data_IF_825802813984
#
_entry.id   IF_825802813984
#
_cell.length_a   1.000
_cell.length_b   1.000
_cell.length_c   1.000
_cell.angle_alpha   90.00
_cell.angle_beta   90.00
_cell.angle_gamma   90.00
#
_symmetry.space_group_name_H-M   'P 1'
#
loop_
_entity.id
_entity.type
_entity.pdbx_description
1 polymer ?
#
# COMPACT_ATOMS: atom_id res chain seq x y z
N UNK A 1 42.31 27.16 26.61
CA UNK A 1 42.60 25.34 25.88
C UNK A 1 42.24 26.18 24.39
N UNK A 2 41.73 26.64 23.68
CA UNK A 2 42.25 26.77 22.08
C UNK A 2 43.33 27.58 22.18
N UNK A 3 44.32 28.60 22.80
CA UNK A 3 45.09 29.55 22.21
C UNK A 3 46.30 28.31 22.54
N UNK A 4 46.34 27.34 22.85
CA UNK A 4 47.06 26.04 23.32
C UNK A 4 47.90 25.41 22.22
N UNK A 5 46.42 24.94 21.74
CA UNK A 5 45.66 23.96 20.70
C UNK A 5 46.34 24.88 19.15
N UNK A 6 45.94 26.51 19.42
CA UNK A 6 47.06 27.03 18.10
C UNK A 6 48.27 26.66 18.10
N UNK A 7 48.24 27.12 19.15
CA UNK A 7 50.61 26.85 19.57
C UNK A 7 50.91 25.48 19.48
N UNK A 8 50.05 24.82 19.38
CA UNK A 8 50.73 23.44 19.14
C UNK A 8 50.98 22.80 17.91
N UNK A 9 49.27 23.62 17.22
CA UNK A 9 49.36 23.06 16.08
C UNK A 9 49.84 24.40 15.07
N UNK A 10 50.82 25.57 15.44
CA UNK A 10 51.87 26.04 14.55
C UNK A 10 52.77 25.32 14.27
N UNK A 11 53.15 24.49 15.28
CA UNK A 11 54.75 23.89 15.78
C UNK A 11 54.81 22.98 14.56
N UNK A 12 55.75 22.77 13.68
CA UNK A 12 56.15 21.69 12.12
C UNK A 12 55.58 20.17 12.89
N UNK A 13 56.23 20.06 14.16
CA UNK A 13 56.00 18.69 14.92
C UNK A 13 54.56 18.48 15.50
N UNK A 14 54.51 19.27 16.00
CA UNK A 14 53.15 19.83 16.77
C UNK A 14 51.76 19.43 15.97
N UNK A 15 52.06 19.32 14.78
CA UNK A 15 50.55 19.31 13.82
C UNK A 15 50.32 17.90 13.45
N UNK A 16 51.52 17.36 13.33
CA UNK A 16 51.05 15.91 13.17
C UNK A 16 50.86 14.87 14.69
N UNK A 17 51.47 15.66 15.39
CA UNK A 17 51.13 14.49 16.86
C UNK A 17 49.48 15.34 17.38
N UNK A 18 49.23 16.38 17.27
CA UNK A 18 47.91 16.93 16.82
C UNK A 18 47.05 16.17 16.57
N UNK A 19 46.77 16.48 15.25
CA UNK A 19 46.39 15.68 13.99
C UNK A 19 45.50 13.97 14.56
N UNK A 20 46.54 13.23 15.02
CA UNK A 20 47.08 12.00 15.12
C UNK A 20 46.29 11.48 16.80
N UNK A 21 46.87 12.57 17.33
CA UNK A 21 45.78 12.83 18.91
C UNK A 21 44.23 13.30 18.41
N UNK A 22 43.88 14.00 17.59
CA UNK A 22 42.07 14.45 17.37
C UNK A 22 41.42 13.76 16.50
N UNK A 23 42.63 12.92 15.57
CA UNK A 23 41.98 11.77 14.77
C UNK A 23 41.13 10.41 15.54
N UNK A 24 42.20 10.17 16.67
CA UNK A 24 41.95 9.20 17.75
C UNK A 24 40.59 9.52 18.12
N UNK A 25 40.81 10.97 19.06
CA UNK A 25 39.25 11.10 19.64
C UNK A 25 38.14 10.89 19.08
N UNK A 26 38.21 11.43 17.58
CA UNK A 26 37.05 11.30 17.02
C UNK A 26 36.32 10.07 16.95
N UNK A 27 37.81 9.31 16.14
CA UNK A 27 37.36 7.54 15.99
C UNK A 27 37.27 7.04 17.35
N UNK A 28 37.15 7.36 18.31
CA UNK A 28 36.46 6.54 19.74
C UNK A 28 34.94 7.48 20.02
N UNK A 29 35.05 8.05 19.94
CA UNK A 29 33.53 9.08 20.45
C UNK A 29 32.36 8.73 19.08
N UNK A 30 32.85 8.11 17.66
CA UNK A 30 32.60 7.57 16.36
C UNK A 30 32.03 6.01 16.80
N UNK A 31 32.55 5.34 17.40
CA UNK A 31 32.48 4.03 17.97
C UNK A 31 31.81 4.39 19.48
N UNK A 32 31.45 5.17 20.40
CA UNK A 32 31.21 5.29 21.29
C UNK A 32 29.60 5.26 20.59
N UNK A 33 29.03 6.07 19.76
CA UNK A 33 27.78 6.40 19.20
C UNK A 33 27.54 5.21 18.25
N UNK A 34 28.30 4.86 17.80
CA UNK A 34 27.89 3.57 17.23
C UNK A 34 27.26 2.47 18.24
N UNK A 35 28.09 1.91 19.11
CA UNK A 35 27.49 1.12 20.09
C UNK A 35 26.55 1.65 20.72
N UNK A 36 26.31 3.14 21.12
CA UNK A 36 24.70 3.28 21.44
C UNK A 36 23.54 3.33 20.46
N UNK A 37 23.72 3.57 19.39
CA UNK A 37 22.91 3.17 18.14
C UNK A 37 22.19 1.94 18.21
N UNK A 38 23.27 1.00 18.00
CA UNK A 38 23.55 -0.54 18.15
C UNK A 38 22.73 -1.11 19.13
N UNK A 39 22.42 -0.51 20.16
CA UNK A 39 21.86 -0.83 21.60
C UNK A 39 20.51 -1.10 21.38
N UNK A 40 19.62 -2.43 22.09
CA UNK A 40 18.42 -2.54 22.43
C UNK A 40 17.22 -1.49 22.08
N UNK A 41 17.70 -0.72 22.85
CA UNK A 41 16.55 0.03 23.73
C UNK A 41 16.19 1.10 22.54
N UNK A 42 17.32 1.66 21.55
CA UNK A 42 16.85 2.56 20.24
C UNK A 42 15.73 1.74 19.41
N UNK A 43 15.42 0.52 19.51
CA UNK A 43 14.17 0.47 19.01
C UNK A 43 13.75 -0.14 17.55
N UNK A 44 15.12 -0.54 16.87
CA UNK A 44 15.50 -0.78 15.57
C UNK A 44 15.77 -2.19 15.24
N UNK A 45 15.57 -2.58 15.86
CA UNK A 45 15.34 -4.59 16.23
C UNK A 45 14.19 -4.85 15.35
N UNK A 46 14.12 -5.68 14.40
CA UNK A 46 13.42 -6.14 13.52
C UNK A 46 13.36 -7.97 13.32
N UNK A 47 12.94 -8.51 13.84
CA UNK A 47 12.20 -10.27 13.38
C UNK A 47 11.50 -10.42 12.20
N UNK A 48 11.79 -10.81 11.30
CA UNK A 48 11.33 -10.98 10.28
C UNK A 48 10.49 -12.59 10.23
N UNK A 49 10.47 -13.50 11.35
CA UNK A 49 9.41 -14.41 12.16
C UNK A 49 8.78 -14.13 12.36
N UNK A 50 8.73 -12.74 12.72
CA UNK A 50 7.40 -12.24 13.51
C UNK A 50 6.78 -10.54 13.04
N UNK A 51 7.19 -10.56 11.93
CA UNK A 51 7.34 -9.87 10.94
C UNK A 51 5.32 -9.24 10.95
N UNK A 52 4.72 -8.10 10.96
CA UNK A 52 3.59 -8.23 10.94
C UNK A 52 3.11 -6.50 9.92
N UNK A 53 1.92 -6.66 9.08
CA UNK A 53 1.63 -6.31 8.08
C UNK A 53 1.98 -4.60 8.57
N UNK A 54 1.59 -4.18 10.09
CA UNK A 54 1.54 -2.83 10.57
C UNK A 54 2.97 -2.63 10.84
N UNK A 55 4.04 -3.44 10.95
CA UNK A 55 5.10 -3.16 11.27
C UNK A 55 5.81 -2.43 10.17
N UNK A 56 5.49 -3.13 8.77
CA UNK A 56 6.29 -2.79 7.50
C UNK A 56 5.64 -1.22 7.13
N UNK A 57 4.51 -1.12 7.28
CA UNK A 57 3.78 -0.17 6.69
C UNK A 57 4.00 1.08 7.70
N UNK A 58 4.23 1.06 9.00
CA UNK A 58 5.00 1.94 9.93
C UNK A 58 6.14 2.62 9.97
N UNK A 59 6.89 1.34 8.86
CA UNK A 59 8.45 1.72 8.71
C UNK A 59 8.80 3.33 7.87
N UNK A 60 9.66 4.35 8.59
CA UNK A 60 9.15 4.88 8.09
C UNK A 60 10.71 5.82 7.95
N UNK A 61 11.37 6.27 6.50
CA UNK A 61 12.55 6.59 6.43
C UNK A 61 13.29 7.50 7.09
N UNK A 62 12.34 8.52 7.24
CA UNK A 62 12.84 10.20 7.55
C UNK A 62 12.67 9.65 9.08
N UNK A 63 11.63 8.72 9.71
CA UNK A 63 12.03 8.98 11.09
C UNK A 63 13.13 8.08 11.65
N UNK A 64 13.45 7.04 11.15
CA UNK A 64 14.55 6.58 10.90
C UNK A 64 15.59 7.42 11.16
N UNK A 65 15.53 8.34 10.17
CA UNK A 65 16.76 9.34 9.97
C UNK A 65 16.95 10.00 11.22
N UNK A 66 15.76 10.52 11.79
CA UNK A 66 15.39 11.23 12.75
C UNK A 66 16.44 10.73 14.02
N UNK A 67 16.20 9.52 13.98
CA UNK A 67 16.57 8.50 15.11
C UNK A 67 17.76 8.50 15.09
N UNK A 68 18.36 8.51 14.14
CA UNK A 68 20.22 8.20 14.18
C UNK A 68 20.81 9.34 14.08
N UNK A 69 20.36 10.49 13.23
CA UNK A 69 20.49 12.23 13.49
C UNK A 69 20.56 12.03 15.58
N UNK A 70 19.70 12.01 15.88
CA UNK A 70 19.34 12.63 17.29
C UNK A 70 21.09 11.52 18.15
N UNK A 71 20.75 10.27 17.73
CA UNK A 71 21.59 9.12 18.59
C UNK A 71 23.21 9.39 18.12
N UNK A 72 23.50 9.98 17.39
CA UNK A 72 24.98 9.92 16.24
C UNK A 72 24.99 10.70 15.40
N UNK A 73 25.28 12.03 16.40
CA UNK A 73 25.18 12.98 15.15
C UNK A 73 26.56 13.56 14.97
N UNK A 74 27.89 13.27 15.54
CA UNK A 74 28.99 13.23 14.96
C UNK A 74 29.05 12.21 14.15
N UNK A 75 28.64 11.03 13.71
CA UNK A 75 29.13 10.49 12.59
C UNK A 75 28.09 10.61 11.56
N UNK A 76 26.89 11.08 11.85
CA UNK A 76 26.01 12.02 11.01
C UNK A 76 26.58 13.10 10.11
N UNK A 77 27.02 13.86 10.99
CA UNK A 77 27.71 14.91 10.19
C UNK A 77 29.17 14.58 9.59
N UNK A 78 29.37 13.25 10.22
CA UNK A 78 30.50 12.89 9.45
C UNK A 78 30.34 12.24 8.35
N UNK A 79 29.27 11.70 7.63
CA UNK A 79 28.88 11.03 6.48
C UNK A 79 28.33 12.19 5.61
N UNK A 80 27.36 12.85 6.30
CA UNK A 80 27.13 14.07 5.53
C UNK A 80 28.55 15.20 5.01
N UNK A 81 29.72 15.64 5.71
CA UNK A 81 30.20 16.21 5.41
C UNK A 81 31.12 15.22 3.73
N UNK A 82 31.12 14.01 4.21
CA UNK A 82 31.58 12.95 3.14
C UNK A 82 31.16 12.97 1.45
N UNK A 83 29.72 12.86 1.64
CA UNK A 83 28.72 12.57 0.75
C UNK A 83 28.57 14.32 0.22
N UNK A 84 28.90 15.24 1.02
CA UNK A 84 28.97 16.59 0.21
C UNK A 84 30.60 17.28 0.13
N UNK A 85 31.15 16.52 -0.62
CA UNK A 85 32.37 16.83 -0.69
C UNK A 85 33.41 17.30 -1.77
N UNK A 86 32.20 17.30 -2.98
CA UNK A 86 32.11 17.47 -4.20
C UNK A 86 31.29 18.06 -4.76
N UNK A 87 30.73 18.91 -4.26
CA UNK A 87 29.75 19.85 -4.69
C UNK A 87 29.52 20.19 -6.10
N UNK A 88 30.94 20.33 -6.31
CA UNK A 88 30.77 20.87 -8.38
C UNK A 88 30.78 19.47 -8.97
N UNK A 89 30.54 18.52 -8.90
CA UNK A 89 30.57 17.01 -9.49
C UNK A 89 28.88 17.07 -9.26
N UNK A 90 28.60 16.66 -8.31
CA UNK A 90 27.15 17.18 -8.09
C UNK A 90 26.54 17.92 -8.86
N UNK A 91 26.97 18.98 -8.90
CA UNK A 91 26.12 20.32 -9.65
C UNK A 91 26.37 19.35 -11.33
N UNK A 92 27.43 19.31 -11.93
CA UNK A 92 28.02 18.47 -13.36
C UNK A 92 27.28 17.57 -13.54
N UNK A 93 26.64 16.56 -12.55
CA UNK A 93 25.73 15.14 -12.95
C UNK A 93 24.33 15.79 -12.94
N UNK A 94 24.04 16.88 -12.34
CA UNK A 94 22.44 17.36 -12.42
C UNK A 94 22.56 18.23 -13.66
N UNK A 95 23.55 18.64 -14.05
CA UNK A 95 23.36 19.50 -15.20
C UNK A 95 22.93 18.75 -16.33
N UNK A 96 24.12 17.46 -16.40
CA UNK A 96 23.90 16.38 -17.43
C UNK A 96 22.59 15.74 -17.53
N UNK A 97 21.97 15.26 -16.38
CA UNK A 97 20.42 14.68 -15.67
C UNK A 97 19.33 15.55 -16.74
N UNK A 98 19.62 17.18 -16.28
CA UNK A 98 18.58 17.94 -17.30
C UNK A 98 18.59 17.81 -18.53
N UNK A 99 19.55 18.45 -18.77
CA UNK A 99 19.93 18.26 -20.54
C UNK A 99 19.44 16.64 -21.21
N UNK A 100 19.48 15.59 -19.91
CA UNK A 100 19.30 13.78 -20.89
C UNK A 100 17.68 13.91 -20.72
N UNK A 101 17.13 14.71 -19.44
CA UNK A 101 15.83 14.39 -19.03
C UNK A 101 14.68 15.47 -20.22
N UNK A 102 15.22 16.39 -20.74
CA UNK A 102 14.58 17.16 -22.05
C UNK A 102 14.83 16.54 -23.24
N UNK A 103 15.66 15.47 -23.07
CA UNK A 103 16.33 14.78 -24.42
C UNK A 103 15.02 13.71 -25.35
N UNK A 104 15.01 12.76 -23.61
CA UNK A 104 13.72 11.68 -23.66
C UNK A 104 12.48 11.95 -23.07
N UNK A 105 12.23 13.32 -23.26
CA UNK A 105 10.48 13.78 -23.15
C UNK A 105 9.81 13.32 -23.94
N UNK A 106 9.33 12.40 -24.32
CA UNK A 106 8.14 11.42 -25.15
C UNK A 106 7.18 12.83 -25.57
N UNK A 107 7.43 13.64 -25.07
CA UNK A 107 6.26 14.90 -25.00
C UNK A 107 6.46 15.80 -26.86
N UNK A 108 7.68 15.22 -27.62
CA UNK A 108 8.09 15.16 -28.89
C UNK A 108 6.95 14.31 -29.25
N UNK A 109 6.30 13.27 -28.88
CA UNK A 109 5.26 12.33 -29.64
C UNK A 109 3.81 12.94 -29.16
N UNK A 110 3.64 13.66 -28.56
CA UNK A 110 2.44 14.36 -28.19
C UNK A 110 1.98 15.75 -28.77
N UNK A 111 3.16 16.64 -29.61
CA UNK A 111 2.90 17.84 -30.29
C UNK A 111 2.78 17.71 -31.92
N UNK A 112 2.54 16.77 -32.19
CA UNK A 112 2.04 16.44 -33.43
C UNK A 112 0.46 16.32 -33.74
N UNK A 113 -0.21 16.74 -33.07
CA UNK A 113 -1.61 16.82 -32.89
C UNK A 113 -2.22 17.98 -32.37
N UNK A 114 -2.33 19.24 -33.32
CA UNK A 114 -2.77 20.57 -33.31
C UNK A 114 -3.91 21.32 -32.07
N UNK A 115 -3.17 20.83 -31.06
CA UNK A 115 -3.51 21.00 -29.95
C UNK A 115 -3.20 23.15 -29.54
N UNK A 116 -3.99 24.14 -29.48
CA UNK A 116 -3.69 25.63 -29.72
C UNK A 116 -2.78 25.36 -28.27
N UNK A 117 -1.40 26.56 -29.08
CA UNK A 117 -0.65 26.53 -28.06
C UNK A 117 -0.90 27.37 -26.66
N UNK A 118 -1.29 26.69 -25.16
CA UNK A 118 -1.65 27.77 -24.27
C UNK A 118 -0.16 27.82 -23.38
N UNK A 119 -0.04 29.59 -23.55
CA UNK A 119 0.79 30.15 -23.26
C UNK A 119 1.23 30.23 -22.22
N UNK A 120 2.41 29.42 -21.75
CA UNK A 120 3.27 29.26 -20.56
C UNK A 120 3.24 30.27 -19.45
N UNK A 121 2.35 30.38 -18.72
CA UNK A 121 2.49 31.63 -17.66
C UNK A 121 3.40 31.87 -17.08
N UNK A 122 4.35 32.69 -17.84
CA UNK A 122 5.63 33.61 -16.99
C UNK A 122 5.92 33.34 -15.64
N UNK A 123 4.70 33.17 -14.67
CA UNK A 123 5.40 33.04 -13.37
C UNK A 123 5.07 31.53 -12.54
N UNK A 124 5.32 30.38 -13.38
CA UNK A 124 4.91 28.62 -12.86
C UNK A 124 6.76 28.57 -12.85
N UNK A 125 7.81 29.19 -13.03
CA UNK A 125 9.20 28.78 -13.20
C UNK A 125 9.53 28.34 -11.76
N UNK A 126 8.55 28.77 -10.70
CA UNK A 126 9.14 28.20 -9.12
C UNK A 126 8.79 26.87 -8.89
N UNK A 127 8.09 26.70 -9.28
CA UNK A 127 7.36 25.05 -9.33
C UNK A 127 8.24 23.63 -9.76
N UNK A 128 9.33 23.62 -10.53
CA UNK A 128 10.22 22.58 -11.07
C UNK A 128 11.73 22.86 -9.99
N UNK A 129 11.92 24.14 -9.56
CA UNK A 129 12.98 24.31 -9.18
C UNK A 129 12.91 23.82 -7.44
N UNK A 130 11.84 23.24 -6.89
CA UNK A 130 11.80 23.10 -5.22
C UNK A 130 11.19 21.83 -5.24
N UNK A 131 11.04 21.11 -6.55
CA UNK A 131 10.85 19.63 -6.71
C UNK A 131 12.36 19.17 -6.53
N UNK A 132 13.26 19.76 -7.50
CA UNK A 132 14.67 18.56 -7.32
C UNK A 132 15.33 19.04 -6.25
N UNK A 133 14.77 20.16 -5.47
CA UNK A 133 15.79 20.51 -4.48
C UNK A 133 15.52 18.81 -3.00
N UNK A 134 13.86 18.98 -3.18
CA UNK A 134 13.47 18.03 -2.03
C UNK A 134 13.86 16.59 -2.44
N UNK A 135 14.01 16.21 -3.51
CA UNK A 135 14.17 14.84 -3.91
C UNK A 135 15.82 14.89 -3.60
N UNK A 136 17.10 15.43 -3.77
CA UNK A 136 18.03 15.84 -3.29
C UNK A 136 18.60 15.36 -1.98
N UNK A 137 17.90 16.13 -1.30
CA UNK A 137 17.59 16.24 0.83
C UNK A 137 16.74 14.68 1.26
N UNK A 138 16.02 14.22 0.27
CA UNK A 138 15.46 12.76 0.25
C UNK A 138 16.76 11.25 0.10
N UNK A 139 17.13 11.93 -1.30
CA UNK A 139 18.03 10.84 -1.52
C UNK A 139 19.79 11.42 -0.65
N UNK A 140 20.07 12.23 -0.31
CA UNK A 140 21.29 12.35 0.95
C UNK A 140 20.53 11.45 1.62
N UNK A 141 19.54 11.71 2.67
CA UNK A 141 18.83 11.07 3.89
C UNK A 141 18.80 9.05 3.67
N UNK A 142 18.52 9.32 2.47
CA UNK A 142 18.56 7.97 2.26
C UNK A 142 20.23 7.25 2.36
N UNK A 143 20.40 7.57 1.55
CA UNK A 143 22.11 7.32 1.84
C UNK A 143 23.14 7.56 2.78
N UNK A 144 22.71 8.47 3.79
CA UNK A 144 22.98 8.69 5.08
C UNK A 144 22.73 7.36 5.70
N UNK A 145 21.16 7.14 6.11
CA UNK A 145 20.56 5.98 6.89
C UNK A 145 20.85 4.56 6.42
N UNK A 146 21.43 4.43 4.73
CA UNK A 146 21.72 3.54 4.56
C UNK A 146 23.16 2.95 4.48
N UNK A 147 24.25 3.89 4.94
CA UNK A 147 25.73 3.98 5.37
C UNK A 147 25.83 3.72 6.55
N UNK A 148 24.96 4.10 7.70
CA UNK A 148 24.84 4.09 9.19
C UNK A 148 24.11 2.66 9.50
N UNK A 149 23.53 2.40 8.64
CA UNK A 149 22.92 1.09 8.72
C UNK A 149 23.82 0.21 8.87
N UNK A 150 24.31 0.14 7.66
CA UNK A 150 25.12 -1.02 7.37
C UNK A 150 26.33 -1.33 8.62
N UNK A 151 26.56 0.05 9.08
CA UNK A 151 27.96 0.07 10.26
C UNK A 151 27.37 -0.41 11.26
N UNK A 152 25.84 -0.11 11.66
CA UNK A 152 24.89 -0.40 13.06
C UNK A 152 24.95 -1.89 12.81
N UNK A 153 24.62 -2.40 11.52
CA UNK A 153 24.14 -3.99 11.45
C UNK A 153 25.62 -5.32 11.54
N UNK A 154 27.03 -4.08 11.01
CA UNK A 154 27.65 -5.27 11.30
C UNK A 154 28.13 -4.89 12.75
N UNK A 155 27.75 -3.74 13.68
CA UNK A 155 27.70 -4.11 15.18
C UNK A 155 26.98 -5.01 15.67
N UNK A 156 25.69 -4.68 15.49
CA UNK A 156 24.59 -5.65 15.92
C UNK A 156 23.55 -5.98 15.06
N UNK A 157 23.67 -7.51 14.56
CA UNK A 157 22.73 -8.02 13.70
C UNK A 157 21.55 -8.04 13.76
N UNK A 158 20.88 -8.03 15.48
CA UNK A 158 19.49 -7.47 15.52
C UNK A 158 19.56 -6.12 14.99
N UNK A 159 20.45 -5.14 14.57
CA UNK A 159 20.07 -3.77 14.30
C UNK A 159 19.51 -3.98 12.70
N UNK A 160 18.63 -4.15 12.25
CA UNK A 160 18.30 -4.80 11.10
C UNK A 160 17.04 -4.47 10.34
N UNK A 161 16.68 -3.45 10.56
CA UNK A 161 15.18 -2.96 9.96
C UNK A 161 14.74 -2.71 8.90
N UNK A 162 16.35 -1.79 8.71
CA UNK A 162 16.41 -1.37 7.11
C UNK A 162 16.57 -2.48 6.12
N UNK A 163 17.66 -3.06 6.85
CA UNK A 163 18.16 -3.93 5.88
C UNK A 163 16.65 -5.22 5.75
N UNK A 164 15.67 -5.28 6.60
CA UNK A 164 14.73 -6.66 6.55
C UNK A 164 14.16 -5.93 6.00
N UNK A 165 13.49 -4.23 5.42
CA UNK A 165 12.58 -3.97 4.53
C UNK A 165 13.19 -3.76 3.36
N UNK A 166 14.56 -3.51 3.29
CA UNK A 166 15.08 -3.35 1.66
C UNK A 166 15.36 -5.15 1.17
N UNK A 167 15.27 -6.05 1.76
CA UNK A 167 15.44 -7.14 1.53
C UNK A 167 14.04 -7.70 0.56
N UNK A 168 13.06 -7.63 1.59
CA UNK A 168 11.66 -8.07 1.32
C UNK A 168 11.37 -6.85 0.24
N UNK A 169 11.49 -5.62 0.03
CA UNK A 169 11.17 -4.60 -1.21
C UNK A 169 12.19 -5.62 -2.50
N UNK A 170 13.50 -5.86 -2.25
CA UNK A 170 13.54 -6.60 -3.61
C UNK A 170 13.26 -8.12 -4.21
N UNK A 171 13.25 -9.34 -3.05
CA UNK A 171 12.07 -10.44 -3.05
C UNK A 171 10.77 -9.61 -3.56
N UNK A 172 10.15 -8.92 -3.31
CA UNK A 172 8.37 -8.23 -4.00
C UNK A 172 9.33 -7.89 -5.66
N UNK A 173 10.30 -7.40 -5.76
CA UNK A 173 10.73 -7.09 -7.19
C UNK A 173 11.05 -8.27 -8.14
N UNK A 174 11.27 -9.19 -7.67
CA UNK A 174 11.60 -10.68 -8.00
C UNK A 174 13.32 -10.73 -8.39
N UNK A 175 14.07 -10.13 -7.06
CA UNK A 175 15.50 -9.73 -7.45
C UNK A 175 16.10 -11.39 -7.54
N UNK A 176 16.66 -11.72 -8.27
CA UNK A 176 17.15 -12.80 -8.04
C UNK A 176 18.00 -13.21 -6.98
N UNK A 177 18.11 -14.34 -6.37
CA UNK A 177 18.34 -15.16 -4.88
C UNK A 177 19.97 -14.79 -4.92
N UNK A 178 20.75 -15.14 -6.18
CA UNK A 178 22.58 -14.23 -6.24
C UNK A 178 22.49 -12.90 -5.68
N UNK A 179 21.76 -12.06 -6.50
CA UNK A 179 21.81 -10.69 -5.73
C UNK A 179 21.44 -10.41 -4.59
N UNK A 180 20.24 -10.78 -3.94
CA UNK A 180 20.00 -10.72 -2.92
C UNK A 180 21.03 -11.47 -1.87
N UNK A 181 21.77 -12.49 -1.76
CA UNK A 181 22.29 -13.31 -1.31
C UNK A 181 23.95 -12.31 -1.31
N UNK A 182 24.52 -11.53 -2.20
CA UNK A 182 25.36 -10.66 -2.50
C UNK A 182 25.17 -9.04 -1.63
N UNK A 183 24.00 -8.91 -1.85
CA UNK A 183 23.55 -7.66 -1.15
C UNK A 183 23.70 -7.86 0.34
N UNK A 184 23.21 -9.09 0.95
CA UNK A 184 22.87 -9.61 2.44
C UNK A 184 24.44 -9.17 2.86
N UNK A 185 25.15 -10.07 2.29
CA UNK A 185 27.10 -10.11 2.05
C UNK A 185 27.33 -9.08 2.88
N UNK A 186 27.04 -7.61 1.77
CA UNK A 186 27.56 -6.20 2.12
C UNK A 186 27.12 -5.21 3.13
N UNK A 187 25.66 -6.09 4.15
CA UNK A 187 25.08 -5.52 5.00
C UNK A 187 23.85 -4.22 4.04
N UNK A 188 23.05 -4.60 2.97
CA UNK A 188 22.26 -4.11 2.67
C UNK A 188 21.01 -4.71 2.70
N UNK A 189 20.82 -6.12 3.07
CA UNK A 189 19.94 -6.94 3.01
C UNK A 189 20.22 -7.99 4.26
N UNK A 190 19.03 -8.32 4.65
CA UNK A 190 19.03 -9.80 5.15
C UNK A 190 19.04 -10.56 4.53
N UNK A 191 19.29 -12.11 4.83
CA UNK A 191 19.55 -13.30 4.00
C UNK A 191 18.44 -13.74 3.67
N UNK A 192 18.62 -14.27 2.43
CA UNK A 192 17.25 -15.16 1.93
C UNK A 192 16.48 -15.87 2.80
N UNK A 193 17.09 -16.42 3.64
CA UNK A 193 16.41 -17.26 4.60
C UNK A 193 15.18 -16.75 5.48
N UNK A 194 16.17 -15.21 5.72
CA UNK A 194 15.39 -14.81 6.68
C UNK A 194 14.29 -13.73 5.91
N UNK A 195 14.55 -13.41 4.53
CA UNK A 195 13.31 -13.52 3.86
C UNK A 195 12.44 -14.08 3.49
N UNK A 196 12.44 -15.47 3.53
CA UNK A 196 12.00 -16.62 3.44
C UNK A 196 10.77 -16.39 5.10
N UNK A 197 11.56 -16.38 6.03
CA UNK A 197 10.68 -16.56 7.48
C UNK A 197 9.98 -15.27 7.55
N UNK A 198 10.30 -13.73 6.77
CA UNK A 198 9.56 -12.83 6.59
C UNK A 198 8.19 -12.77 5.92
N UNK A 199 8.18 -13.52 4.19
CA UNK A 199 7.08 -13.77 3.74
C UNK A 199 6.24 -14.80 4.52
N UNK A 200 6.81 -15.87 5.34
CA UNK A 200 5.87 -16.95 5.80
C UNK A 200 5.08 -16.43 6.89
N UNK A 201 5.65 -15.14 7.69
CA UNK A 201 5.05 -14.86 8.97
C UNK A 201 3.72 -13.46 8.62
N UNK A 202 4.55 -12.98 7.12
CA UNK A 202 3.14 -11.97 6.53
C UNK A 202 2.02 -12.99 6.06
N UNK A 203 2.43 -14.17 5.43
CA UNK A 203 1.47 -14.91 4.71
C UNK A 203 0.79 -15.68 5.72
N UNK A 204 1.57 -15.74 6.64
CA UNK A 204 0.05 -16.45 8.43
C UNK A 204 -0.89 -15.45 9.00
N UNK A 205 -0.29 -14.38 8.92
CA UNK A 205 -0.82 -13.07 9.53
C UNK A 205 -1.98 -12.46 8.24
N UNK A 206 -1.93 -12.22 6.91
CA UNK A 206 -2.42 -12.74 6.48
C UNK A 206 -4.01 -13.45 6.35
N UNK A 207 -3.70 -15.14 5.84
CA UNK A 207 -4.07 -16.33 6.52
C UNK A 207 -5.24 -16.05 7.92
N UNK A 208 -4.34 -15.57 8.76
CA UNK A 208 -5.02 -15.35 10.06
C UNK A 208 -6.66 -14.27 10.01
N UNK A 209 -5.89 -13.22 9.40
CA UNK A 209 -6.73 -12.01 9.26
C UNK A 209 -8.00 -12.32 8.26
N UNK A 210 -7.53 -12.96 6.99
CA UNK A 210 -8.52 -13.71 5.89
C UNK A 210 -9.60 -14.91 7.00
N UNK A 211 -9.41 -15.52 7.46
CA UNK A 211 -9.69 -16.74 8.91
C UNK A 211 -10.96 -15.36 9.78
N UNK A 212 -10.33 -14.86 10.77
CA UNK A 212 -10.99 -13.93 11.51
C UNK A 212 -11.98 -12.94 10.62
N UNK A 213 -11.86 -12.76 9.85
CA UNK A 213 -12.72 -11.84 9.03
C UNK A 213 -14.25 -12.65 8.21
N UNK A 214 -13.67 -14.37 7.64
CA UNK A 214 -14.52 -15.06 7.67
C UNK A 214 -15.69 -15.57 8.72
N UNK A 215 -15.10 -15.79 9.52
CA UNK A 215 -15.91 -16.70 11.08
C UNK A 215 -16.35 -15.70 11.28
N UNK A 216 -16.40 -14.25 11.07
CA UNK A 216 -17.94 -12.84 11.54
C UNK A 216 -18.88 -13.89 10.89
N UNK A 217 -19.00 -14.47 9.38
CA UNK A 217 -20.15 -14.34 8.41
C UNK A 217 -20.98 -13.32 7.91
N UNK A 218 -19.93 -12.19 8.47
CA UNK A 218 -20.44 -11.11 8.02
C UNK A 218 -19.57 -10.68 6.73
N UNK A 219 -19.34 -11.05 5.77
CA UNK A 219 -18.31 -10.62 4.38
C UNK A 219 -18.96 -11.30 3.61
N UNK A 220 -18.90 -10.56 2.44
CA UNK A 220 -18.89 -10.66 1.18
C UNK A 220 -17.98 -11.74 0.59
N UNK A 221 -18.20 -12.35 -0.47
CA UNK A 221 -16.78 -13.07 -1.23
C UNK A 221 -17.21 -12.56 -2.61
N UNK A 222 -15.94 -12.01 -3.25
CA UNK A 222 -15.66 -11.28 -4.27
C UNK A 222 -14.66 -11.91 -5.11
N UNK A 223 -14.81 -12.99 -6.56
CA UNK A 223 -13.25 -13.38 -7.21
C UNK A 223 -13.80 -12.88 -8.76
N UNK A 224 -12.57 -13.03 -8.96
CA UNK A 224 -13.04 -12.78 -10.70
C UNK A 224 -11.80 -13.36 -10.96
N UNK A 225 -11.32 -13.66 -12.67
CA UNK A 225 -10.05 -14.59 -13.29
C UNK A 225 -8.92 -13.43 -13.68
N UNK A 226 -7.87 -13.70 -13.46
CA UNK A 226 -7.15 -12.46 -14.22
C UNK A 226 -5.79 -13.56 -14.74
N UNK A 227 -5.35 -13.24 -15.90
CA UNK A 227 -4.32 -13.58 -16.65
C UNK A 227 -3.09 -12.97 -16.56
N UNK A 228 -1.82 -13.99 -16.10
CA UNK A 228 -0.47 -13.28 -16.50
C UNK A 228 0.10 -14.01 -17.22
N UNK A 229 0.72 -13.08 -18.06
CA UNK A 229 1.89 -13.89 -18.85
C UNK A 229 3.30 -13.55 -18.74
N UNK A 230 3.52 -14.79 -18.80
CA UNK A 230 5.15 -15.29 -17.80
C UNK A 230 5.65 -15.23 -19.10
N UNK A 231 6.44 -13.85 -19.57
CA UNK A 231 7.78 -14.02 -20.65
C UNK A 231 8.53 -14.65 -19.81
N UNK A 232 9.00 -15.99 -20.56
CA UNK A 232 10.15 -16.31 -20.37
C UNK A 232 11.30 -15.83 -21.06
N UNK A 233 12.19 -15.56 -20.86
CA UNK A 233 13.37 -14.88 -21.23
C UNK A 233 13.96 -15.62 -22.39
N UNK A 234 13.98 -17.36 -21.98
CA UNK A 234 14.53 -18.49 -23.07
C UNK A 234 13.52 -19.22 -23.43
N UNK A 235 12.88 -19.13 -25.14
CA UNK A 235 11.99 -19.99 -25.45
C UNK A 235 12.76 -21.76 -25.42
N UNK A 236 11.85 -22.54 -24.44
CA UNK A 236 12.14 -23.63 -24.43
C UNK A 236 11.59 -24.75 -25.33
N UNK A 237 11.83 -25.24 -26.25
CA UNK A 237 11.05 -26.10 -27.11
C UNK A 237 9.94 -26.98 -27.20
N UNK A 238 10.01 -27.33 -26.00
CA UNK A 238 8.92 -28.17 -25.49
C UNK A 238 7.88 -27.44 -25.00
N UNK A 239 7.79 -26.28 -24.81
CA UNK A 239 6.16 -24.63 -24.24
C UNK A 239 6.67 -23.85 -24.84
N UNK A 240 6.51 -23.73 -26.12
CA UNK A 240 6.65 -22.07 -27.02
C UNK A 240 4.77 -21.78 -27.34
N UNK A 241 4.30 -22.06 -25.99
CA UNK A 241 2.74 -21.08 -26.58
C UNK A 241 2.25 -21.05 -25.57
N UNK A 242 2.39 -21.73 -23.77
CA UNK A 242 2.09 -21.98 -22.78
C UNK A 242 2.88 -20.90 -21.57
N UNK A 243 2.51 -19.38 -22.19
CA UNK A 243 3.22 -17.80 -21.72
C UNK A 243 1.80 -17.68 -20.92
N UNK A 244 0.74 -17.87 -21.03
CA UNK A 244 -0.62 -17.37 -20.08
C UNK A 244 -1.08 -18.07 -19.00
N UNK A 245 -1.16 -17.66 -17.89
CA UNK A 245 -1.71 -18.37 -16.75
C UNK A 245 -2.72 -18.10 -16.34
N UNK A 246 -3.78 -18.90 -16.48
CA UNK A 246 -5.08 -18.31 -15.69
C UNK A 246 -5.33 -18.61 -14.73
N UNK A 247 -5.28 -17.43 -13.69
CA UNK A 247 -6.07 -17.84 -12.42
C UNK A 247 -6.94 -16.74 -12.26
N UNK A 248 -7.70 -17.48 -10.64
CA UNK A 248 -8.49 -16.73 -10.24
C UNK A 248 -7.97 -15.65 -9.00
N UNK A 249 -8.54 -14.72 -8.65
CA UNK A 249 -7.89 -14.05 -7.27
C UNK A 249 -8.84 -13.31 -6.93
N UNK A 250 -9.28 -13.24 -5.62
CA UNK A 250 -10.63 -13.05 -4.55
C UNK A 250 -10.13 -11.94 -3.73
N UNK A 251 -11.63 -11.56 -3.14
CA UNK A 251 -10.93 -10.37 -1.62
C UNK A 251 -12.44 -10.57 -0.85
N UNK A 252 -12.28 -10.57 0.71
CA UNK A 252 -13.44 -10.93 1.55
C UNK A 252 -13.55 -9.36 1.51
N UNK A 253 -15.14 -8.53 1.18
CA UNK A 253 -15.11 -7.41 1.73
C UNK A 253 -16.46 -7.78 3.12
N UNK A 254 -15.77 -7.08 4.05
CA UNK A 254 -16.56 -6.60 5.26
C UNK A 254 -17.94 -5.87 4.89
N UNK A 255 -19.17 -7.10 5.28
CA UNK A 255 -20.72 -5.91 5.46
C UNK A 255 -20.91 -4.97 6.35
N UNK A 256 -19.93 -4.29 5.81
CA UNK A 256 -19.93 -3.08 6.97
C UNK A 256 -22.04 -2.41 7.17
N UNK A 257 -22.33 -1.07 7.63
CA UNK A 257 -23.22 -0.51 7.64
C UNK A 257 -24.27 -1.27 8.82
N UNK A 258 -24.11 -1.72 10.07
CA UNK A 258 -24.93 -2.30 11.07
C UNK A 258 -25.40 -3.69 10.47
N UNK A 259 -24.99 -4.03 9.56
CA UNK A 259 -25.54 -5.80 9.20
C UNK A 259 -24.94 -6.80 10.06
N UNK A 260 -26.02 -7.53 10.61
CA UNK A 260 -26.05 -8.55 11.51
C UNK A 260 -26.04 -9.81 11.56
N UNK A 261 -25.35 -10.87 12.13
CA UNK A 261 -26.01 -12.34 11.56
C UNK A 261 -27.48 -12.43 11.23
N UNK A 262 -28.54 -12.12 11.94
CA UNK A 262 -30.00 -12.24 12.02
C UNK A 262 -30.20 -11.24 10.87
N UNK A 263 -29.76 -10.25 9.93
CA UNK A 263 -30.03 -10.13 8.92
C UNK A 263 -29.21 -10.79 7.90
N UNK A 264 -28.64 -11.99 7.79
CA UNK A 264 -28.05 -12.77 6.80
C UNK A 264 -28.78 -13.82 7.52
N UNK A 265 -29.48 -14.19 8.27
CA UNK A 265 -30.51 -15.45 8.53
C UNK A 265 -31.81 -15.72 7.68
N UNK A 266 -31.76 -15.21 6.59
CA UNK A 266 -32.56 -15.58 5.63
C UNK A 266 -32.55 -16.54 4.71
N UNK A 267 -31.41 -17.29 5.19
CA UNK A 267 -30.89 -18.61 4.15
C UNK A 267 -32.04 -19.63 4.21
N UNK A 268 -32.86 -20.14 5.46
CA UNK A 268 -33.39 -21.32 5.73
C UNK A 268 -34.78 -20.60 4.94
N UNK A 269 -35.14 -19.31 4.98
CA UNK A 269 -36.40 -18.64 4.04
C UNK A 269 -36.07 -19.04 2.87
N UNK A 270 -34.83 -18.58 1.96
CA UNK A 270 -34.75 -18.03 0.55
C UNK A 270 -35.22 -19.22 0.30
N UNK A 271 -34.53 -20.89 1.08
CA UNK A 271 -34.17 -22.04 0.45
C UNK A 271 -35.57 -22.68 0.36
N UNK A 272 -36.35 -22.11 1.81
CA UNK A 272 -37.95 -22.66 1.80
C UNK A 272 -38.42 -21.87 0.53
N UNK A 273 -38.45 -21.09 -0.45
CA UNK A 273 -39.18 -20.39 -1.05
C UNK A 273 -37.88 -20.22 -2.54
N UNK A 274 -37.41 -20.77 -2.37
CA UNK A 274 -36.09 -21.27 -3.79
C UNK A 274 -36.87 -22.28 -4.92
N UNK A 275 -37.02 -21.64 -5.71
CA UNK A 275 -37.55 -22.58 -7.54
C UNK A 275 -36.15 -23.98 -7.67
N UNK A 276 -35.25 -24.38 -6.92
CA UNK A 276 -34.16 -25.29 -6.76
C UNK A 276 -34.37 -26.10 -5.67
N UNK A 277 -35.78 -25.62 -4.56
CA UNK A 277 -35.72 -26.52 -3.56
C UNK A 277 -37.17 -27.49 -4.04
N UNK A 278 -36.20 -28.94 -3.93
CA UNK A 278 -37.08 -30.31 -4.75
C UNK A 278 -38.64 -29.83 -4.55
N UNK A 279 -39.27 -29.67 -2.97
CA UNK A 279 -40.16 -29.59 -2.54
C UNK A 279 -41.21 -28.17 -3.81
N UNK A 280 -40.58 -27.14 -4.19
CA UNK A 280 -41.38 -26.58 -4.69
C UNK A 280 -41.48 -25.98 -6.38
N UNK A 281 -40.91 -27.00 -7.05
CA UNK A 281 -41.29 -27.36 -8.15
C UNK A 281 -42.16 -26.92 -9.26
N UNK A 282 -43.64 -27.40 -8.37
CA UNK A 282 -45.00 -26.42 -8.48
C UNK A 282 -45.23 -25.21 -8.49
N UNK A 283 -44.65 -24.78 -7.63
CA UNK A 283 -44.56 -23.31 -7.35
C UNK A 283 -45.10 -21.78 -8.55
N UNK A 284 -45.43 -21.30 -8.26
CA UNK A 284 -46.25 -20.43 -9.73
C UNK A 284 -44.92 -19.32 -10.03
N UNK A 285 -44.45 -19.22 -11.05
CA UNK A 285 -42.78 -18.46 -11.79
C UNK A 285 -42.82 -16.68 -11.37
N UNK A 286 -44.15 -15.95 -11.15
CA UNK A 286 -44.33 -15.01 -11.12
C UNK A 286 -43.88 -13.99 -10.00
N UNK A 287 -42.40 -13.48 -10.17
CA UNK A 287 -42.36 -12.29 -9.09
C UNK A 287 -43.07 -11.31 -9.18
N UNK A 288 -44.14 -10.87 -8.43
CA UNK A 288 -44.86 -9.67 -8.30
C UNK A 288 -43.78 -8.56 -7.99
N UNK A 289 -43.27 -7.87 -8.97
CA UNK A 289 -42.17 -6.91 -8.59
C UNK A 289 -43.18 -5.45 -7.73
N UNK A 290 -44.68 -5.17 -7.91
CA UNK A 290 -45.37 -4.95 -6.58
C UNK A 290 -45.09 -5.02 -4.70
N UNK A 291 -44.94 -6.53 -4.67
CA UNK A 291 -44.32 -6.76 -3.41
C UNK A 291 -42.89 -6.39 -2.96
N UNK A 292 -42.15 -5.72 -4.40
CA UNK A 292 -40.98 -5.12 -3.60
C UNK A 292 -41.17 -3.77 -3.14
N UNK A 293 -42.10 -3.35 -3.52
CA UNK A 293 -42.65 -1.44 -3.17
C UNK A 293 -43.56 -2.02 -1.77
N UNK A 294 -43.21 -2.72 -1.22
CA UNK A 294 -44.19 -3.04 0.07
C UNK A 294 -42.59 -3.61 0.82
N UNK A 295 -41.48 -3.60 0.68
CA UNK A 295 -40.53 -3.53 1.56
C UNK A 295 -40.70 -3.41 2.59
N UNK A 296 -40.21 -1.78 2.47
CA UNK A 296 -41.02 -1.12 3.51
C UNK A 296 -41.66 -0.61 4.15
N UNK A 297 -42.22 -1.01 5.25
CA UNK A 297 -43.63 -0.85 6.05
C UNK A 297 -44.03 0.83 6.37
N UNK A 298 -44.81 1.56 5.76
CA UNK A 298 -45.13 3.08 6.07
C UNK A 298 -45.80 3.23 7.05
N UNK A 299 -45.89 3.93 8.14
CA UNK A 299 -46.40 4.50 8.91
C UNK A 299 -47.38 5.74 8.06
N UNK A 300 -48.51 5.83 8.97
CA UNK A 300 -49.71 7.17 8.49
C UNK A 300 -49.08 8.39 8.31
N UNK A 301 -48.67 8.84 7.15
CA UNK A 301 -47.94 10.23 7.29
C UNK A 301 -49.14 11.26 7.12
N UNK A 302 -48.49 12.51 7.73
CA UNK A 302 -49.84 13.74 7.77
C UNK A 302 -50.54 13.96 6.62
N UNK A 303 -49.49 14.08 5.45
CA UNK A 303 -49.61 14.61 4.07
C UNK A 303 -50.95 13.51 3.60
N UNK A 304 -51.21 12.24 4.23
CA UNK A 304 -52.08 11.23 3.13
C UNK A 304 -51.31 10.48 2.10
N UNK A 305 -49.73 10.98 1.96
CA UNK A 305 -49.28 10.23 1.05
C UNK A 305 -48.34 9.51 1.53
N UNK A 306 -47.80 8.04 0.67
CA UNK A 306 -46.79 6.91 0.85
C UNK A 306 -45.07 7.79 0.11
N UNK A 307 -44.25 7.09 0.48
CA UNK A 307 -43.09 7.65 0.85
C UNK A 307 -42.74 8.03 -0.29
N UNK A 308 -42.63 6.94 -2.11
CA UNK A 308 -43.13 6.76 -3.07
C UNK A 308 -43.97 8.49 -3.64
N UNK A 309 -44.89 8.45 -3.28
CA UNK A 309 -45.64 10.28 -3.58
C UNK A 309 -44.46 11.16 -3.53
N UNK A 310 -44.56 11.20 -1.91
CA UNK A 310 -43.45 12.58 -1.58
C UNK A 310 -42.43 12.49 -2.31
N UNK A 311 -41.53 11.40 -2.68
CA UNK A 311 -40.34 11.63 -3.31
C UNK A 311 -40.91 12.13 -5.11
N UNK A 312 -42.08 11.36 -5.60
CA UNK A 312 -42.35 11.82 -6.80
C UNK A 312 -42.47 13.68 -6.47
N UNK A 313 -43.72 13.99 -5.17
CA UNK A 313 -43.88 15.24 -5.21
C UNK A 313 -42.79 15.90 -5.45
N UNK A 314 -41.58 15.53 -4.52
CA UNK A 314 -40.16 16.52 -4.54
C UNK A 314 -39.54 16.61 -5.48
N UNK A 315 -39.42 15.48 -6.86
CA UNK A 315 -38.43 15.60 -7.48
C UNK A 315 -40.03 16.16 -8.70
N UNK A 316 -41.10 16.27 -9.24
CA UNK A 316 -41.78 16.90 -10.21
C UNK A 316 -41.32 18.30 -9.38
N UNK A 317 -41.37 19.02 -8.06
CA UNK A 317 -41.07 19.82 -7.83
C UNK A 317 -39.63 20.72 -7.87
N UNK A 318 -38.88 19.75 -7.89
CA UNK A 318 -37.37 20.10 -8.40
C UNK A 318 -36.88 20.07 -9.75
N UNK A 319 -37.50 19.54 -10.47
CA UNK A 319 -37.39 19.60 -12.31
C UNK A 319 -37.98 20.73 -12.56
N UNK A 320 -39.31 21.04 -11.60
CA UNK A 320 -40.01 21.96 -12.25
C UNK A 320 -39.50 23.67 -11.51
N UNK A 321 -38.62 23.68 -10.51
CA UNK A 321 -37.38 24.74 -9.83
C UNK A 321 -36.28 24.38 -10.63
N UNK A 322 -35.84 23.49 -10.69
CA UNK A 322 -34.43 23.37 -11.69
C UNK A 322 -34.48 23.53 -13.19
N UNK A 323 -35.33 22.88 -13.96
CA UNK A 323 -35.52 23.12 -15.11
C UNK A 323 -36.88 23.34 -16.22
N UNK A 324 -37.24 23.90 -15.09
CA UNK A 324 -38.88 24.60 -15.89
C UNK A 324 -38.82 26.22 -16.27
N UNK A 325 -40.11 26.67 -16.08
CA UNK A 325 -40.35 27.84 -16.70
C UNK A 325 -39.48 28.99 -15.54
N UNK A 326 -38.83 30.11 -16.34
CA UNK A 326 -37.97 30.96 -15.17
C UNK A 326 -38.71 31.32 -13.88
N UNK A 327 -39.93 31.64 -13.79
CA UNK A 327 -40.93 31.81 -12.86
C UNK A 327 -40.79 30.94 -11.99
N UNK A 328 -40.41 29.21 -11.84
CA UNK A 328 -40.30 28.67 -10.97
C UNK A 328 -38.90 28.75 -10.40
N UNK A 329 -38.05 29.38 -10.80
CA UNK A 329 -36.50 29.22 -10.17
C UNK A 329 -36.66 30.20 -8.67
N UNK A 330 -37.25 31.44 -8.59
CA UNK A 330 -37.74 31.90 -7.74
C UNK A 330 -37.78 31.50 -6.07
N UNK A 331 -38.18 30.27 -6.28
CA UNK A 331 -38.11 28.99 -5.41
C UNK A 331 -37.06 28.10 -5.43
N UNK A 332 -36.00 28.20 -5.96
CA UNK A 332 -34.77 27.42 -5.45
C UNK A 332 -34.47 27.16 -4.28
N UNK A 333 -34.59 28.18 -3.47
CA UNK A 333 -34.27 28.39 -2.13
C UNK A 333 -35.20 28.06 -0.74
N UNK A 334 -36.14 27.70 -1.45
CA UNK A 334 -37.35 27.26 -0.62
C UNK A 334 -37.50 25.60 -1.08
N UNK A 335 -36.80 25.16 -2.09
CA UNK A 335 -36.88 23.60 -2.30
C UNK A 335 -35.42 23.16 -1.07
N UNK A 336 -36.36 22.09 -0.24
CA UNK A 336 -35.78 20.91 0.41
C UNK A 336 -34.98 20.02 0.08
N UNK A 337 -34.44 19.42 0.75
CA UNK A 337 -33.65 17.75 0.67
C UNK A 337 -34.91 17.10 0.37
N UNK A 338 -34.35 15.70 -0.46
CA UNK A 338 -35.90 14.79 -0.90
C UNK A 338 -36.01 14.16 1.06
N UNK A 339 -37.03 13.59 1.15
CA UNK A 339 -36.98 12.95 2.47
C UNK A 339 -35.85 11.62 2.56
N UNK A 340 -34.92 11.54 3.41
CA UNK A 340 -33.97 10.33 3.53
C UNK A 340 -34.60 9.51 4.30
N UNK A 341 -34.39 8.06 3.72
CA UNK A 341 -35.37 7.13 3.69
C UNK A 341 -33.88 6.08 4.03
N UNK A 342 -34.16 5.11 5.00
CA UNK A 342 -32.84 4.03 5.43
C UNK A 342 -32.21 4.60 4.67
N UNK A 343 -31.05 5.45 5.05
CA UNK A 343 -29.76 6.15 5.13
C UNK A 343 -28.12 5.18 4.28
N UNK A 344 -28.23 4.63 3.82
CA UNK A 344 -26.78 3.36 3.69
C UNK A 344 -26.21 4.23 4.06
N UNK A 345 -25.32 4.48 5.31
CA UNK A 345 -23.67 5.22 5.57
C UNK A 345 -22.91 5.19 4.63
N UNK A 346 -22.37 6.19 4.56
CA UNK A 346 -21.20 6.04 3.56
C UNK A 346 -20.23 5.83 4.39
N UNK A 347 -19.44 4.40 4.24
CA UNK A 347 -18.46 3.97 4.60
C UNK A 347 -17.27 3.40 3.88
N UNK A 348 -16.08 3.26 4.24
CA UNK A 348 -14.66 3.43 3.26
C UNK A 348 -15.03 1.98 3.56
N UNK A 349 -15.62 1.08 2.77
CA UNK A 349 -15.38 -0.51 2.50
C UNK A 349 -13.96 -1.02 2.51
N UNK A 350 -14.12 -2.23 3.91
CA UNK A 350 -12.70 -2.99 3.86
C UNK A 350 -12.73 -3.86 3.32
N UNK A 351 -11.74 -4.21 1.99
CA UNK A 351 -11.38 -5.11 1.49
C UNK A 351 -10.60 -6.07 1.90
N UNK A 352 -10.33 -7.45 2.05
CA UNK A 352 -8.85 -8.21 2.07
C UNK A 352 -8.58 -8.97 1.38
N UNK A 353 -7.87 -9.25 0.04
CA UNK A 353 -7.49 -9.84 -0.69
C UNK A 353 -7.12 -11.26 -0.34
N UNK A 354 -7.53 -12.44 -0.94
CA UNK A 354 -6.99 -13.91 -0.29
C UNK A 354 -5.79 -13.91 -1.43
N UNK A 355 -5.54 -15.28 -1.39
CA UNK A 355 -4.36 -15.87 -1.76
C UNK A 355 -4.86 -16.01 -3.28
N UNK A 356 -4.53 -15.81 -4.28
CA UNK A 356 -4.50 -16.27 -5.66
C UNK A 356 -4.44 -17.51 -5.68
N UNK A 357 -5.45 -18.18 -6.75
CA UNK A 357 -6.24 -19.77 -6.76
C UNK A 357 -5.99 -19.80 -8.57
N UNK A 358 -5.25 -21.13 -8.76
CA UNK A 358 -4.78 -21.58 -9.76
C UNK A 358 -6.09 -22.68 -10.05
N UNK A 359 -7.19 -21.67 -10.46
CA UNK A 359 -8.80 -22.22 -10.52
C UNK A 359 -8.81 -21.64 -12.22
N UNK A 360 -9.65 -22.14 -13.06
CA UNK A 360 -9.95 -21.72 -14.05
C UNK A 360 -11.57 -21.88 -13.71
N UNK A 361 -12.29 -20.34 -14.05
CA UNK A 361 -13.44 -20.37 -13.73
C UNK A 361 -14.11 -20.06 -15.32
N UNK A 362 -13.71 -20.40 -16.28
CA UNK A 362 -14.56 -20.77 -17.57
C UNK A 362 -15.69 -22.03 -17.40
N UNK A 363 -15.64 -22.94 -16.47
CA UNK A 363 -16.42 -23.64 -16.49
C UNK A 363 -17.49 -23.94 -15.12
N UNK A 364 -18.72 -24.60 -14.84
CA UNK A 364 -19.49 -24.40 -13.91
C UNK A 364 -18.46 -25.17 -12.73
N UNK A 365 -17.82 -26.68 -12.93
CA UNK A 365 -17.42 -27.18 -11.83
C UNK A 365 -15.89 -25.92 -11.23
N UNK A 366 -15.34 -25.53 -12.23
CA UNK A 366 -14.60 -24.09 -11.97
C UNK A 366 -14.76 -23.11 -10.70
N UNK A 367 -15.94 -22.66 -11.34
CA UNK A 367 -16.54 -21.69 -10.10
C UNK A 367 -16.76 -22.27 -8.47
N UNK A 368 -17.52 -23.28 -8.76
CA UNK A 368 -17.85 -24.00 -7.51
C UNK A 368 -16.17 -24.52 -7.06
N UNK A 369 -15.35 -24.94 -7.50
CA UNK A 369 -13.81 -25.10 -7.34
C UNK A 369 -13.35 -23.54 -6.31
N UNK A 370 -13.36 -22.70 -7.17
CA UNK A 370 -12.80 -21.42 -7.00
C UNK A 370 -13.43 -21.05 -5.30
N UNK A 371 -14.86 -21.21 -5.36
CA UNK A 371 -16.13 -20.47 -4.13
C UNK A 371 -15.39 -21.52 -3.01
N UNK A 372 -15.48 -23.18 -3.49
CA UNK A 372 -14.87 -23.92 -1.92
C UNK A 372 -13.63 -23.79 -1.31
N UNK A 373 -12.56 -23.24 -2.56
CA UNK A 373 -11.55 -23.10 -2.19
C UNK A 373 -11.02 -21.43 -1.27
N UNK A 374 -12.15 -20.21 -1.80
CA UNK A 374 -12.37 -19.19 -1.13
C UNK A 374 -13.05 -19.22 -0.03
N UNK A 375 -13.91 -19.97 0.28
CA UNK A 375 -14.24 -20.17 1.45
C UNK A 375 -13.46 -21.01 2.42
N UNK A 376 -12.59 -21.81 2.06
CA UNK A 376 -12.17 -22.26 2.78
C UNK A 376 -10.72 -21.51 3.38
N UNK A 377 -10.12 -21.03 2.84
CA UNK A 377 -9.40 -19.54 3.15
C UNK A 377 -10.14 -18.99 4.09
N UNK A 378 -11.40 -18.38 4.14
CA UNK A 378 -11.98 -17.73 4.77
C UNK A 378 -12.63 -18.65 6.24
N UNK A 379 -11.73 -19.78 6.39
CA UNK A 379 -12.25 -20.78 7.49
C UNK A 379 -13.66 -21.07 7.91
N UNK A 380 -14.24 -21.01 6.44
CA UNK A 380 -15.72 -21.13 6.60
C UNK A 380 -15.99 -22.78 5.64
N UNK A 381 -16.80 -23.72 5.97
CA UNK A 381 -16.13 -25.21 5.81
C UNK A 381 -16.95 -25.97 6.61
N UNK A 382 -16.58 -27.85 6.02
CA UNK A 382 -16.58 -28.90 6.94
C UNK A 382 -15.18 -28.46 7.47
N UNK A 383 -15.33 -28.29 9.24
CA UNK A 383 -13.68 -28.19 10.07
C UNK A 383 -12.96 -29.85 9.69
N UNK A 384 -13.92 -31.22 9.21
CA UNK A 384 -13.55 -32.52 9.29
C UNK A 384 -12.74 -32.29 7.94
N UNK A 385 -13.19 -31.81 6.50
CA UNK A 385 -12.54 -31.62 5.41
C UNK A 385 -11.43 -30.97 5.26
N UNK A 386 -10.60 -30.38 6.56
CA UNK A 386 -9.14 -30.11 6.41
C UNK A 386 -8.89 -30.87 7.42
N UNK A 387 -7.48 -31.79 6.42
CA UNK A 387 -5.90 -31.92 7.05
C UNK A 387 -5.37 -32.66 5.07
N UNK A 388 -5.02 -32.04 4.52
CA UNK A 388 -4.33 -32.72 3.39
C UNK A 388 -2.70 -31.84 3.16
#
# INVERSE_FOLDING_TARGET
>A
MEQVFEAVYSYPGGREVASNWAHKIVVEECRLEMLALAHKDVGMHFSARRATHESLVEFDIEAMAEVIAKTVPRLWRLFGVLLSADSEKIKRRQQQRKVKAGADSEDEYWQEDNMPHIPEDPEDSDSEHDIHEEDRQRQKILTLVTMISIAANSTNQLWNTFQTLNGGYMHACNTPESVIGYQSKIGLSISPSAINDLVTSLGREASYSIQKLGWTLLTSYAYDNFDVEIKHSVPTVDKAQETLLHLTSGTLILLEHGVTIDDLCCSKELWRKSKVNPVNFKMSKMIDWRKVLTLHPEGVHPSGLTHRERFNTWKFTHDLVMHGPEYFHQFRGKLGHPETIDTIPIVKSKQIPVRGMDINQSTVQGNCNALTDLFGQGGVGDPEVKKG
#
